data_IF_142528800617
#
_entry.id   IF_142528800617
#
_cell.length_a   1.000
_cell.length_b   1.000
_cell.length_c   1.000
_cell.angle_alpha   90.00
_cell.angle_beta   90.00
_cell.angle_gamma   90.00
#
_symmetry.space_group_name_H-M   'P 1'
#
loop_
_entity.id
_entity.type
_entity.pdbx_description
1 polymer ?
#
# COMPACT_ATOMS: atom_id res chain seq x y z
N UNK A 1 -13.22 -10.36 37.94
CA UNK A 1 -13.16 -11.05 36.46
C UNK A 1 -11.27 -11.54 36.42
N UNK A 2 -11.43 -12.97 35.71
CA UNK A 2 -10.70 -13.58 36.09
C UNK A 2 -10.17 -13.79 34.59
N UNK A 3 -9.30 -12.89 33.70
CA UNK A 3 -8.27 -12.97 32.72
C UNK A 3 -6.78 -13.32 33.49
N UNK A 4 -6.53 -13.13 34.31
CA UNK A 4 -5.42 -13.49 34.30
C UNK A 4 -4.37 -14.92 34.20
N UNK A 5 -5.31 -16.15 33.89
CA UNK A 5 -4.59 -17.10 34.24
C UNK A 5 -4.67 -17.56 32.27
N UNK A 6 -5.25 -16.67 31.28
CA UNK A 6 -4.80 -17.51 29.67
C UNK A 6 -3.77 -16.35 29.29
N UNK A 7 -4.01 -15.25 29.79
CA UNK A 7 -2.70 -14.14 29.21
C UNK A 7 -1.04 -14.61 29.59
N UNK A 8 -1.03 -14.96 30.81
CA UNK A 8 0.45 -15.54 31.22
C UNK A 8 0.80 -16.67 30.24
N UNK A 9 -0.18 -17.84 30.16
CA UNK A 9 0.01 -18.82 29.13
C UNK A 9 0.05 -18.50 27.91
N UNK A 10 -0.21 -17.34 27.24
CA UNK A 10 -0.30 -16.71 26.09
C UNK A 10 1.27 -15.94 25.88
N UNK A 11 1.31 -15.67 26.78
CA UNK A 11 2.91 -14.26 26.61
C UNK A 11 3.71 -15.61 26.84
N UNK A 12 4.10 -16.54 27.84
CA UNK A 12 5.03 -17.80 28.00
C UNK A 12 5.69 -18.39 26.45
N UNK A 13 4.30 -18.23 25.63
CA UNK A 13 4.86 -19.06 24.02
C UNK A 13 4.66 -18.52 23.22
N UNK A 14 5.27 -17.27 23.21
CA UNK A 14 5.16 -16.37 22.17
C UNK A 14 7.19 -16.33 22.44
N UNK A 15 7.39 -17.09 21.02
CA UNK A 15 8.63 -17.39 20.45
C UNK A 15 9.16 -16.09 19.11
N UNK A 16 8.69 -15.33 18.94
CA UNK A 16 8.90 -13.91 17.89
C UNK A 16 7.36 -13.52 17.86
N UNK A 17 8.16 -12.13 16.93
CA UNK A 17 6.56 -11.22 16.75
C UNK A 17 7.11 -10.78 15.27
N UNK A 18 6.08 -10.46 14.33
CA UNK A 18 5.69 -10.05 12.97
C UNK A 18 6.05 -8.79 12.77
N UNK A 19 6.28 -7.55 12.79
CA UNK A 19 5.44 -6.43 12.29
C UNK A 19 5.44 -5.97 10.96
N UNK A 20 4.22 -5.77 10.60
CA UNK A 20 4.43 -5.10 9.19
C UNK A 20 4.50 -3.61 9.43
N UNK A 21 5.17 -3.39 7.83
CA UNK A 21 5.74 -1.95 7.97
C UNK A 21 5.74 -1.51 6.30
N UNK A 22 4.72 -0.77 6.08
CA UNK A 22 4.67 -0.24 4.89
C UNK A 22 5.88 0.23 3.91
N UNK A 23 6.84 1.40 4.38
CA UNK A 23 7.44 2.22 3.54
C UNK A 23 8.78 1.23 4.85
N UNK A 24 9.45 0.63 3.43
CA UNK A 24 11.13 0.37 3.71
C UNK A 24 11.92 1.06 2.87
N UNK A 25 11.35 2.35 2.16
CA UNK A 25 12.46 2.44 0.98
C UNK A 25 13.21 2.20 0.59
N UNK A 26 14.20 2.79 0.26
CA UNK A 26 15.83 1.45 -0.05
C UNK A 26 16.29 1.07 0.59
N UNK A 27 16.39 1.38 2.32
CA UNK A 27 17.02 1.12 3.30
C UNK A 27 16.56 -0.52 3.35
N UNK A 28 15.29 -1.02 3.46
CA UNK A 28 15.08 -2.42 3.52
C UNK A 28 14.58 -3.33 2.38
N UNK A 29 15.48 -4.05 1.59
CA UNK A 29 15.19 -4.95 0.63
C UNK A 29 14.37 -6.36 0.98
N UNK A 30 14.46 -6.75 1.89
CA UNK A 30 14.23 -8.46 3.10
C UNK A 30 13.24 -7.19 4.00
N UNK A 31 12.89 -8.63 4.63
CA UNK A 31 12.52 -8.27 6.28
C UNK A 31 14.15 -8.43 7.25
N UNK A 32 13.66 -7.56 7.88
CA UNK A 32 14.94 -7.23 8.97
C UNK A 32 14.73 -7.67 10.53
N UNK A 33 15.17 -7.80 11.20
CA UNK A 33 15.60 -8.01 13.23
C UNK A 33 15.21 -6.51 13.00
N UNK A 34 14.53 -6.21 13.92
CA UNK A 34 14.26 -4.68 14.96
C UNK A 34 15.21 -5.03 15.89
N UNK A 35 16.37 -3.60 15.52
CA UNK A 35 17.28 -2.99 16.31
C UNK A 35 16.77 -1.71 16.15
N UNK A 36 18.05 -0.74 17.19
CA UNK A 36 17.62 0.59 17.11
C UNK A 36 17.72 1.36 15.94
N UNK A 37 18.76 0.48 14.84
CA UNK A 37 18.82 1.20 13.41
C UNK A 37 18.11 1.34 12.53
N UNK A 38 16.84 -0.15 12.75
CA UNK A 38 15.70 -0.03 12.01
C UNK A 38 14.61 0.59 12.47
N UNK A 39 14.97 0.72 13.48
CA UNK A 39 14.03 1.24 14.31
C UNK A 39 13.90 2.43 13.76
N UNK A 40 14.91 3.24 14.21
CA UNK A 40 15.13 4.72 13.71
C UNK A 40 14.94 4.88 12.25
N UNK A 41 15.34 4.21 11.11
CA UNK A 41 15.19 4.05 9.57
C UNK A 41 13.63 4.05 9.49
N UNK A 42 13.05 3.67 10.25
CA UNK A 42 11.39 3.03 9.78
C UNK A 42 10.60 4.75 10.58
N UNK A 43 11.36 5.40 11.43
CA UNK A 43 10.77 7.15 11.91
C UNK A 43 10.89 7.42 10.67
N UNK A 44 12.34 7.52 10.23
CA UNK A 44 12.66 8.51 9.07
C UNK A 44 12.27 8.44 8.13
N UNK A 45 11.62 6.87 7.85
CA UNK A 45 10.86 6.94 6.15
C UNK A 45 9.13 6.88 6.15
N UNK A 46 9.00 7.78 8.09
CA UNK A 46 7.37 8.67 7.88
C UNK A 46 6.91 9.70 6.52
N UNK A 47 7.88 10.13 6.33
CA UNK A 47 7.74 10.76 5.38
C UNK A 47 7.26 9.76 4.01
N UNK A 48 7.58 8.97 3.61
CA UNK A 48 7.26 8.26 2.80
C UNK A 48 5.38 7.96 2.96
N UNK A 49 5.03 7.32 3.94
CA UNK A 49 4.34 6.42 4.55
C UNK A 49 3.48 7.37 5.95
N UNK A 50 3.23 8.42 5.52
CA UNK A 50 2.67 8.91 7.42
C UNK A 50 1.32 8.16 7.96
N UNK A 51 0.72 7.91 7.16
CA UNK A 51 -0.55 7.38 7.88
C UNK A 51 0.10 5.93 8.25
N UNK A 52 1.00 5.00 7.86
CA UNK A 52 1.13 3.63 8.67
C UNK A 52 2.66 3.82 9.45
N UNK A 53 3.35 4.26 8.94
CA UNK A 53 5.28 3.82 9.54
C UNK A 53 5.25 4.59 10.62
N UNK A 54 4.27 5.90 11.02
CA UNK A 54 4.73 6.27 12.48
C UNK A 54 3.27 4.96 13.72
N UNK A 55 2.49 4.14 13.36
CA UNK A 55 1.60 3.88 13.86
C UNK A 55 2.61 2.19 14.01
N UNK A 56 3.18 2.11 12.81
CA UNK A 56 4.43 0.48 13.00
C UNK A 56 4.86 0.87 14.14
N UNK A 57 5.76 1.82 13.96
CA UNK A 57 6.87 2.45 14.72
C UNK A 57 6.79 2.66 16.37
N UNK A 58 5.19 2.95 16.96
CA UNK A 58 4.75 2.59 17.83
C UNK A 58 4.58 1.63 18.46
N UNK A 59 3.54 0.46 17.83
CA UNK A 59 3.64 -0.93 17.92
C UNK A 59 4.69 -1.78 18.24
N UNK A 60 5.85 -1.30 17.40
CA UNK A 60 7.32 -2.17 17.64
C UNK A 60 8.30 -1.36 19.23
N UNK A 61 7.96 -0.47 19.83
CA UNK A 61 8.25 0.15 20.94
C UNK A 61 7.29 -0.65 22.03
N UNK A 62 5.96 -1.08 21.67
CA UNK A 62 5.20 -1.26 22.96
C UNK A 62 6.04 -2.91 22.77
N UNK A 63 5.99 -3.35 21.83
CA UNK A 63 6.06 -4.50 21.75
C UNK A 63 7.39 -5.05 22.66
N UNK A 64 8.52 -3.67 22.22
CA UNK A 64 10.21 -4.10 22.97
C UNK A 64 9.90 -4.28 24.14
N UNK A 65 8.65 -3.25 24.85
CA UNK A 65 9.46 -2.90 26.39
C UNK A 65 8.17 -4.00 26.66
N UNK A 66 7.02 -4.20 26.47
CA UNK A 66 6.73 -5.63 27.12
C UNK A 66 7.05 -7.26 26.78
N UNK A 67 7.76 -7.27 25.59
CA UNK A 67 8.40 -8.41 25.63
C UNK A 67 10.07 -8.67 24.95
N UNK A 68 10.59 -7.82 26.16
CA UNK A 68 12.11 -7.23 25.87
C UNK A 68 12.80 -8.43 25.21
N UNK A 69 13.07 -9.50 25.60
CA UNK A 69 13.55 -10.56 25.06
C UNK A 69 13.13 -11.67 23.87
N UNK A 70 11.76 -11.43 23.45
CA UNK A 70 11.76 -12.00 22.10
C UNK A 70 12.15 -11.16 20.94
N UNK A 71 12.47 -12.10 20.05
CA UNK A 71 12.50 -11.76 18.66
C UNK A 71 11.48 -10.71 17.90
N UNK A 72 11.88 -9.65 17.76
CA UNK A 72 10.92 -8.84 16.68
C UNK A 72 11.54 -8.68 14.82
N UNK A 73 10.97 -8.83 14.19
CA UNK A 73 10.99 -9.05 12.63
C UNK A 73 10.26 -7.92 12.48
N UNK A 74 11.23 -7.03 11.32
CA UNK A 74 9.96 -5.86 10.58
C UNK A 74 9.93 -6.46 9.18
N UNK A 75 8.76 -6.68 8.65
CA UNK A 75 8.48 -7.15 7.37
C UNK A 75 7.82 -5.79 6.73
N UNK A 76 8.88 -5.67 5.60
CA UNK A 76 8.27 -4.12 4.39
C UNK A 76 7.27 -4.57 3.38
N UNK A 77 6.33 -3.71 3.26
CA UNK A 77 5.51 -3.70 2.61
C UNK A 77 5.92 -3.23 0.77
N UNK A 78 7.09 -2.56 0.98
CA UNK A 78 7.74 -2.24 0.02
C UNK A 78 8.90 -3.04 -0.87
N UNK A 79 9.50 -4.48 0.08
CA UNK A 79 10.47 -4.78 -0.54
C UNK A 79 10.29 -6.16 -1.54
N UNK A 80 9.02 -6.51 -1.80
CA UNK A 80 8.89 -7.15 -2.89
C UNK A 80 9.34 -6.37 -3.87
N UNK A 81 8.84 -5.61 -3.56
CA UNK A 81 8.99 -4.61 -5.56
C UNK A 81 9.95 -3.43 -5.64
N UNK A 82 11.83 -4.10 -4.68
CA UNK A 82 12.88 -3.65 -4.75
C UNK A 82 13.33 -3.99 -5.92
N UNK A 83 13.29 -5.42 -6.39
CA UNK A 83 13.50 -5.72 -7.70
C UNK A 83 12.97 -5.26 -9.04
N UNK A 84 11.46 -3.95 -9.11
CA UNK A 84 11.75 -3.33 -10.47
C UNK A 84 12.92 -3.07 -10.81
N UNK A 85 12.70 -2.97 -12.31
CA UNK A 85 13.98 -2.44 -12.72
C UNK A 85 13.54 -0.59 -12.73
N UNK A 86 14.87 -0.25 -13.40
CA UNK A 86 15.06 1.30 -13.12
C UNK A 86 13.71 2.38 -13.92
N UNK A 87 13.59 1.85 -15.25
CA UNK A 87 12.49 2.21 -16.36
C UNK A 87 11.14 1.99 -15.20
N UNK A 88 10.66 1.25 -14.79
CA UNK A 88 9.41 0.95 -14.05
C UNK A 88 9.48 1.60 -12.74
N UNK A 89 10.39 2.11 -11.99
CA UNK A 89 10.52 2.92 -10.81
C UNK A 89 10.55 4.49 -11.05
N UNK A 90 11.19 5.04 -12.08
CA UNK A 90 11.45 6.24 -12.10
C UNK A 90 9.96 6.75 -12.77
N UNK A 91 10.03 7.99 -12.06
CA UNK A 91 9.14 9.14 -12.67
C UNK A 91 9.96 10.17 -13.74
N UNK A 92 8.90 10.39 -14.88
CA UNK A 92 9.15 10.95 -15.56
C UNK A 92 9.45 13.20 -15.61
N UNK A 93 10.39 13.06 -14.29
CA UNK A 93 10.52 14.87 -13.62
C UNK A 93 11.81 15.15 -13.58
N UNK A 94 12.29 16.34 -13.39
CA UNK A 94 13.69 16.54 -12.90
C UNK A 94 14.41 15.27 -11.86
N UNK A 95 15.61 14.91 -12.10
CA UNK A 95 16.46 14.12 -12.12
C UNK A 95 16.61 14.63 -10.59
N UNK A 96 16.82 15.46 -10.20
CA UNK A 96 17.25 15.96 -8.74
C UNK A 96 16.18 15.39 -7.55
N UNK A 97 14.93 15.06 -8.22
CA UNK A 97 13.87 14.83 -7.10
C UNK A 97 14.40 13.27 -7.11
N UNK A 98 14.39 12.53 -7.53
CA UNK A 98 15.37 10.79 -7.10
C UNK A 98 16.16 11.24 -6.54
N UNK A 99 17.40 11.82 -6.89
CA UNK A 99 18.93 11.60 -6.45
C UNK A 99 18.52 12.80 -4.91
N UNK A 100 17.94 13.52 -4.86
CA UNK A 100 17.98 14.55 -3.75
C UNK A 100 17.05 13.72 -2.36
N UNK A 101 15.74 13.32 -2.71
CA UNK A 101 14.47 12.94 -2.05
C UNK A 101 14.26 12.02 -2.58
N UNK A 102 14.79 10.93 -3.12
CA UNK A 102 14.28 9.36 -3.29
C UNK A 102 12.79 9.21 -4.20
N UNK A 103 12.73 10.39 -4.84
CA UNK A 103 11.55 10.26 -5.63
C UNK A 103 11.12 9.19 -6.59
N UNK A 104 10.53 8.22 -6.64
CA UNK A 104 10.34 6.79 -6.77
C UNK A 104 9.66 6.28 -6.59
N UNK A 105 8.58 5.72 -7.65
CA UNK A 105 7.93 3.79 -7.31
C UNK A 105 8.39 2.97 -6.41
N UNK A 106 7.62 3.05 -5.02
CA UNK A 106 8.09 2.14 -4.79
C UNK A 106 7.23 0.46 -4.66
N UNK A 107 6.12 0.82 -4.55
CA UNK A 107 4.38 -0.28 -4.38
C UNK A 107 4.28 -0.18 -2.97
N UNK A 108 3.47 -0.33 -2.72
CA UNK A 108 2.91 -1.64 -1.51
C UNK A 108 2.26 -2.99 -1.60
N UNK A 109 1.89 -3.71 -0.61
CA UNK A 109 1.29 -4.98 -0.43
C UNK A 109 2.06 -6.12 -0.89
N UNK A 110 3.53 -5.86 -0.63
CA UNK A 110 4.65 -6.67 -1.45
C UNK A 110 4.56 -7.87 -1.08
N UNK A 111 3.93 -8.00 0.45
CA UNK A 111 4.13 -9.79 1.36
C UNK A 111 2.99 -10.33 0.63
N UNK A 112 1.83 -9.37 0.31
CA UNK A 112 0.06 -9.89 -0.24
C UNK A 112 0.92 -10.62 -1.97
N UNK A 113 1.30 -9.53 -2.52
CA UNK A 113 2.11 -9.96 -3.92
C UNK A 113 2.87 -11.36 -4.11
N UNK A 114 3.47 -11.35 -3.47
CA UNK A 114 4.85 -12.40 -3.30
C UNK A 114 4.20 -13.29 -2.57
N UNK A 115 3.22 -13.93 -1.95
CA UNK A 115 2.81 -15.05 -1.89
C UNK A 115 1.54 -15.11 -2.56
N UNK A 116 0.66 -14.71 -3.33
CA UNK A 116 -0.19 -15.10 -4.04
C UNK A 116 0.20 -15.35 -5.02
N UNK A 117 1.22 -14.65 -5.59
CA UNK A 117 2.23 -15.12 -6.89
C UNK A 117 2.65 -16.35 -6.90
N UNK A 118 3.71 -17.06 -5.53
CA UNK A 118 3.91 -18.42 -5.53
C UNK A 118 2.80 -18.77 -5.25
N UNK A 119 1.81 -19.01 -4.45
CA UNK A 119 0.83 -19.76 -4.50
C UNK A 119 -0.21 -19.82 -5.60
N UNK A 120 0.07 -19.33 -6.44
CA UNK A 120 -0.84 -19.40 -8.13
C UNK A 120 0.39 -20.00 -8.78
N UNK A 121 1.40 -20.21 -8.75
CA UNK A 121 2.79 -21.02 -9.37
C UNK A 121 2.16 -22.85 -9.01
N UNK A 122 2.57 -23.13 -7.31
CA UNK A 122 2.16 -24.67 -6.85
C UNK A 122 0.49 -25.04 -7.70
N UNK A 123 -0.29 -24.08 -7.48
CA UNK A 123 -1.51 -24.40 -8.37
C UNK A 123 -1.50 -24.54 -10.04
N UNK A 124 -0.71 -24.00 -10.67
CA UNK A 124 -0.52 -23.95 -11.76
C UNK A 124 0.87 -25.44 -12.24
N UNK A 125 1.04 -25.81 -11.12
CA UNK A 125 2.06 -26.80 -10.57
C UNK A 125 3.90 -26.52 -11.70
N UNK A 126 3.82 -25.34 -11.97
CA UNK A 126 4.97 -24.60 -12.59
C UNK A 126 5.93 -23.88 -11.47
N UNK A 127 7.19 -24.30 -11.83
CA UNK A 127 7.93 -23.27 -10.92
C UNK A 127 8.36 -21.42 -11.31
N UNK A 128 8.05 -21.30 -9.78
CA UNK A 128 7.88 -19.60 -9.87
C UNK A 128 8.45 -18.92 -11.01
N UNK A 129 9.92 -19.25 -11.37
CA UNK A 129 10.90 -18.87 -12.16
C UNK A 129 10.31 -18.74 -13.74
N UNK A 130 9.41 -19.75 -13.71
CA UNK A 130 9.01 -20.21 -15.50
C UNK A 130 7.65 -19.33 -15.29
N UNK A 131 7.05 -18.41 -14.59
CA UNK A 131 5.81 -18.24 -14.70
C UNK A 131 5.97 -16.27 -14.95
N UNK A 132 4.93 -16.08 -15.49
CA UNK A 132 4.25 -15.01 -15.55
C UNK A 132 3.03 -14.47 -14.89
N UNK A 133 3.00 -13.71 -14.47
CA UNK A 133 1.51 -13.61 -13.13
C UNK A 133 0.93 -12.17 -12.85
N UNK A 134 0.05 -11.55 -13.19
CA UNK A 134 -0.62 -10.57 -12.49
C UNK A 134 -1.13 -10.91 -11.61
N UNK A 135 -1.02 -10.42 -10.29
CA UNK A 135 -1.44 -10.38 -9.12
C UNK A 135 -1.92 -9.06 -8.90
N UNK A 136 -3.56 -9.02 -7.97
CA UNK A 136 -4.49 -8.15 -7.46
C UNK A 136 -4.10 -8.01 -6.07
N UNK A 137 -4.53 -7.28 -5.39
CA UNK A 137 -4.52 -6.88 -4.17
C UNK A 137 -5.72 -5.92 -4.32
N UNK A 138 -6.97 -6.53 -3.69
CA UNK A 138 -7.90 -5.72 -4.01
C UNK A 138 -8.84 -5.39 -1.84
N UNK A 139 -8.66 -4.86 -1.73
CA UNK A 139 -9.37 -4.19 -0.77
C UNK A 139 -9.68 -3.07 -0.26
N UNK A 140 -9.85 -2.22 0.53
CA UNK A 140 -9.83 -0.96 1.19
C UNK A 140 -8.68 -0.08 0.21
N UNK A 141 -7.43 -0.86 0.27
CA UNK A 141 -6.67 -0.17 -0.36
C UNK A 141 -6.41 -1.58 -1.61
N UNK A 142 -6.11 -0.75 -2.88
CA UNK A 142 -6.08 -1.48 -4.28
C UNK A 142 -4.98 -1.51 -4.74
N UNK A 143 -3.86 -2.77 -5.25
CA UNK A 143 -2.74 -2.88 -6.11
C UNK A 143 -2.97 -3.67 -6.98
N UNK A 144 -2.32 -3.33 -8.27
CA UNK A 144 -2.22 -4.50 -9.49
C UNK A 144 -0.76 -4.82 -9.16
N UNK A 145 -0.51 -6.08 -9.82
CA UNK A 145 1.56 -5.75 -9.83
C UNK A 145 1.84 -7.03 -10.72
N UNK A 146 2.64 -6.38 -11.74
CA UNK A 146 3.34 -7.96 -12.63
C UNK A 146 4.75 -8.35 -11.80
N UNK A 147 4.32 -9.79 -12.43
CA UNK A 147 5.17 -10.85 -11.73
C UNK A 147 6.43 -11.63 -12.32
N UNK A 148 7.14 -11.41 -13.01
CA UNK A 148 8.18 -12.45 -13.69
C UNK A 148 8.93 -13.13 -12.98
N UNK A 149 8.84 -14.58 -13.73
CA UNK A 149 9.92 -15.19 -12.22
C UNK A 149 10.21 -14.76 -10.98
N UNK A 150 8.88 -14.68 -10.63
CA UNK A 150 8.68 -14.51 -8.85
C UNK A 150 9.38 -12.93 -8.34
N UNK A 151 9.62 -12.47 -9.46
CA UNK A 151 10.08 -10.78 -8.87
C UNK A 151 9.06 -10.14 -9.67
N UNK A 152 8.98 -8.82 -9.00
CA UNK A 152 7.92 -7.54 -9.09
C UNK A 152 8.89 -6.92 -10.09
N UNK A 153 8.16 -6.57 -10.67
CA UNK A 153 9.04 -6.06 -12.52
C UNK A 153 7.78 -4.55 -12.53
N UNK A 154 6.91 -4.48 -12.17
CA UNK A 154 6.00 -3.16 -12.00
C UNK A 154 5.01 -3.70 -10.97
N UNK A 155 4.44 -2.27 -10.39
CA UNK A 155 3.05 -2.73 -9.38
C UNK A 155 2.40 -0.74 -9.78
N UNK A 156 1.47 -0.94 -9.60
CA UNK A 156 0.21 0.24 -9.82
C UNK A 156 0.67 1.21 -8.71
N UNK A 157 0.80 0.83 -7.37
CA UNK A 157 0.59 1.98 -6.72
C UNK A 157 2.35 2.47 -6.53
N UNK A 158 2.44 3.97 -6.06
CA UNK A 158 3.31 4.95 -6.81
C UNK A 158 4.59 4.90 -5.47
N UNK A 159 4.87 6.49 -5.47
CA UNK A 159 6.01 6.86 -4.38
C UNK A 159 4.58 6.40 -3.24
N UNK A 160 3.78 6.78 -2.95
CA UNK A 160 2.70 6.22 -1.57
C UNK A 160 1.62 5.77 -2.11
N UNK A 161 0.90 4.73 -1.10
CA UNK A 161 0.05 3.81 -1.33
C UNK A 161 -1.26 4.85 -2.04
N UNK A 162 -1.02 6.15 -2.37
CA UNK A 162 -2.12 6.75 -3.56
C UNK A 162 -2.22 6.65 -4.67
N UNK A 163 -1.29 6.78 -5.73
CA UNK A 163 -1.44 6.34 -6.78
C UNK A 163 -2.08 4.81 -7.27
N UNK A 164 -1.85 5.17 -8.77
CA UNK A 164 -2.07 3.14 -9.21
C UNK A 164 -4.19 3.55 -9.22
N UNK A 165 -4.68 2.52 -9.27
CA UNK A 165 -5.95 1.98 -9.14
C UNK A 165 -6.75 2.40 -8.10
N UNK A 166 -7.83 3.54 -8.68
CA UNK A 166 -9.05 3.98 -7.63
C UNK A 166 -9.28 3.38 -6.91
N UNK A 167 -9.75 3.45 -5.13
CA UNK A 167 -9.79 2.80 -4.27
C UNK A 167 -10.98 3.02 -3.07
N UNK A 168 -10.81 2.61 -1.96
CA UNK A 168 -12.54 2.67 -1.45
C UNK A 168 -12.93 4.37 -1.03
N UNK A 169 -11.34 5.12 -0.71
CA UNK A 169 -11.27 6.79 -0.40
C UNK A 169 -10.44 7.13 -1.13
N UNK A 170 -9.56 6.63 -1.87
CA UNK A 170 -8.59 7.22 -2.53
C UNK A 170 -8.46 7.06 -4.22
N UNK A 171 -7.68 8.27 -4.60
CA UNK A 171 -7.92 8.97 -6.25
C UNK A 171 -7.46 7.47 -6.94
N UNK A 172 -6.59 6.89 -6.67
CA UNK A 172 -5.15 6.49 -7.97
C UNK A 172 -5.10 7.48 -8.53
N UNK A 173 -4.53 7.31 -9.52
CA UNK A 173 -3.76 8.28 -10.82
C UNK A 173 -5.08 9.11 -10.52
N UNK A 174 -4.23 10.23 -11.44
CA UNK A 174 -4.90 11.58 -11.85
C UNK A 174 -4.09 12.05 -12.39
N UNK A 175 -4.49 13.28 -13.47
CA UNK A 175 -3.74 14.45 -13.87
C UNK A 175 -2.85 15.35 -13.06
N UNK A 176 -1.53 15.31 -12.66
CA UNK A 176 -0.93 16.40 -11.74
C UNK A 176 -1.81 18.00 -11.65
N UNK A 177 -2.04 18.20 -12.97
CA UNK A 177 -2.97 19.71 -13.03
C UNK A 177 -3.93 19.92 -12.63
N UNK A 178 -5.08 18.99 -11.75
CA UNK A 178 -6.04 18.59 -11.27
C UNK A 178 -5.86 19.52 -9.85
N UNK A 179 -4.17 19.50 -9.13
CA UNK A 179 -4.13 20.06 -8.05
C UNK A 179 -4.04 21.88 -8.40
N UNK A 180 -3.27 22.22 -8.65
CA UNK A 180 -3.22 23.72 -9.38
C UNK A 180 -5.16 24.35 -9.60
N UNK A 181 -5.42 23.54 -10.37
CA UNK A 181 -6.37 24.11 -10.95
C UNK A 181 -7.91 23.97 -9.93
N UNK A 182 -7.53 23.31 -8.68
CA UNK A 182 -8.26 23.40 -8.11
C UNK A 182 -8.21 24.61 -6.54
N UNK A 183 -6.91 24.50 -6.35
CA UNK A 183 -6.35 25.06 -5.23
C UNK A 183 -6.74 27.12 -6.27
N UNK A 184 -6.90 27.64 -7.28
CA UNK A 184 -7.53 28.52 -7.90
C UNK A 184 -8.95 28.93 -7.71
N UNK A 185 -9.66 27.63 -7.25
CA UNK A 185 -10.91 27.55 -6.71
C UNK A 185 -11.28 27.77 -5.08
N UNK A 186 -10.41 27.02 -4.64
CA UNK A 186 -10.60 26.60 -3.93
C UNK A 186 -9.33 26.63 -2.65
N UNK A 187 -8.94 28.13 -2.60
CA UNK A 187 -7.62 28.02 -1.77
C UNK A 187 -7.21 27.88 -0.62
N UNK A 188 -7.79 27.01 0.37
CA UNK A 188 -7.98 26.63 1.44
C UNK A 188 -7.12 24.99 1.05
N UNK A 189 -6.95 24.57 -0.36
CA UNK A 189 -6.64 23.59 -0.73
C UNK A 189 -5.28 23.72 -1.42
N UNK A 190 -4.59 24.98 -1.25
CA UNK A 190 -2.91 24.90 -1.33
C UNK A 190 -2.20 24.42 0.09
N UNK A 191 -3.27 24.13 1.22
CA UNK A 191 -2.69 23.41 2.38
C UNK A 191 -1.91 21.79 1.26
N UNK A 192 -0.94 21.49 2.64
CA UNK A 192 -0.63 20.20 1.24
C UNK A 192 -1.11 19.16 2.29
N UNK A 193 -1.67 19.52 3.95
CA UNK A 193 -2.75 18.06 4.30
C UNK A 193 -3.70 18.26 4.33
N UNK A 194 -4.51 19.66 3.54
CA UNK A 194 -5.72 19.47 3.24
C UNK A 194 -5.35 18.87 1.72
N UNK A 195 -4.83 19.04 1.14
CA UNK A 195 -4.75 17.40 -0.37
C UNK A 195 -4.47 16.78 -0.20
N UNK A 196 -3.69 16.51 0.77
CA UNK A 196 -3.35 14.75 1.63
C UNK A 196 -4.82 14.28 2.21
N UNK A 197 -5.08 14.84 2.72
CA UNK A 197 -6.71 14.25 3.42
C UNK A 197 -7.72 14.01 1.89
N UNK A 198 -7.93 15.03 1.19
CA UNK A 198 -8.81 15.11 0.29
C UNK A 198 -8.62 13.90 -0.47
N UNK A 199 -7.62 13.46 -1.30
CA UNK A 199 -7.04 12.46 -1.72
C UNK A 199 -6.87 11.12 -1.55
N UNK A 200 -6.72 10.86 -0.01
CA UNK A 200 -6.92 9.56 0.64
C UNK A 200 -7.83 9.41 1.24
N UNK A 201 -8.71 10.21 1.54
CA UNK A 201 -10.24 10.03 2.81
C UNK A 201 -11.06 10.31 2.18
N UNK A 202 -11.64 11.33 1.37
CA UNK A 202 -12.62 11.82 0.45
C UNK A 202 -12.97 11.98 -0.91
N UNK A 203 -12.02 10.85 -1.42
CA UNK A 203 -11.96 10.39 -2.82
C UNK A 203 -12.50 8.91 -3.12
N UNK A 204 -12.09 8.47 -4.59
CA UNK A 204 -12.15 6.91 -4.09
C UNK A 204 -14.04 6.87 -5.04
N UNK A 205 -14.06 5.71 -4.59
CA UNK A 205 -15.75 5.26 -4.54
C UNK A 205 -16.37 6.08 -3.66
N UNK A 206 -15.84 6.24 -2.31
CA UNK A 206 -16.55 7.36 -1.37
C UNK A 206 -16.72 9.23 -2.47
N UNK A 207 -15.94 9.30 -2.68
CA UNK A 207 -15.80 10.57 -3.51
C UNK A 207 -17.03 10.63 -4.75
N UNK A 208 -16.95 9.45 -5.47
CA UNK A 208 -18.04 9.89 -6.55
C UNK A 208 -19.29 9.12 -6.78
N UNK A 209 -19.58 8.18 -5.20
CA UNK A 209 -20.82 7.64 -5.05
C UNK A 209 -21.22 8.63 -4.38
N UNK A 210 -20.70 9.31 -3.31
CA UNK A 210 -20.97 10.44 -2.14
C UNK A 210 -22.11 9.62 -1.21
N UNK A 211 -21.58 8.18 -0.81
CA UNK A 211 -22.12 7.38 0.18
C UNK A 211 -21.32 6.53 1.10
N UNK A 212 -20.42 5.81 0.03
CA UNK A 212 -19.99 4.95 0.97
C UNK A 212 -18.12 4.13 0.03
N UNK A 213 -17.11 3.92 1.14
CA UNK A 213 -16.36 3.32 0.21
C UNK A 213 -16.24 1.83 0.54
N UNK A 214 -17.30 1.17 0.46
CA UNK A 214 -17.89 -0.27 1.00
C UNK A 214 -18.20 -0.54 -0.70
N UNK A 215 -17.21 -1.20 -1.15
CA UNK A 215 -18.20 -1.52 -2.53
C UNK A 215 -19.84 -2.80 -2.29
N UNK A 216 -19.76 -3.13 -1.16
CA UNK A 216 -21.04 -4.00 -0.68
C UNK A 216 -22.30 -3.01 -1.32
N UNK A 217 -22.10 -1.70 -0.19
CA UNK A 217 -23.26 -0.94 -0.11
C UNK A 217 -23.37 -0.30 -1.69
N UNK A 218 -21.92 -0.12 -2.78
CA UNK A 218 -21.73 0.57 -3.67
C UNK A 218 -22.68 -0.30 -5.07
N UNK A 219 -22.62 -1.98 -4.75
CA UNK A 219 -23.71 -2.64 -5.60
C UNK A 219 -24.63 -3.00 -5.87
N UNK A 220 -24.81 -2.82 -3.79
CA UNK A 220 -26.49 -2.58 -3.38
C UNK A 220 -27.12 -1.31 -4.11
N UNK A 221 -26.50 -0.02 -4.35
CA UNK A 221 -26.80 1.23 -4.65
C UNK A 221 -27.04 0.92 -6.25
N UNK A 222 -26.11 0.37 -7.00
CA UNK A 222 -26.51 0.01 -8.91
C UNK A 222 -27.43 -0.76 -8.83
N UNK A 223 -27.72 -1.69 -8.23
CA UNK A 223 -28.56 -2.35 -8.08
C UNK A 223 -30.05 -2.36 -7.57
N UNK A 224 -30.10 -1.05 -6.99
CA UNK A 224 -31.88 -0.33 -6.86
C UNK A 224 -31.17 1.27 -7.56
N UNK A 225 -30.27 1.08 -8.81
CA UNK A 225 -30.39 1.95 -9.67
C UNK A 225 -29.95 3.34 -9.04
N UNK A 226 -29.16 3.94 -8.45
CA UNK A 226 -28.02 4.61 -7.76
C UNK A 226 -27.44 5.17 -8.82
N UNK A 227 -27.93 5.79 -9.87
CA UNK A 227 -26.40 6.72 -10.62
C UNK A 227 -25.25 6.42 -10.18
N UNK A 228 -24.90 7.45 -9.19
CA UNK A 228 -23.65 7.75 -8.01
C UNK A 228 -22.91 6.24 -7.95
N UNK A 229 -23.66 5.78 -7.01
CA UNK A 229 -23.16 4.34 -7.34
C UNK A 229 -22.98 3.46 -8.47
N UNK A 230 -23.73 3.67 -9.30
CA UNK A 230 -23.56 2.89 -11.01
C UNK A 230 -22.58 3.40 -11.41
N UNK A 231 -22.06 4.82 -11.64
CA UNK A 231 -20.34 5.34 -11.58
C UNK A 231 -19.34 5.33 -11.05
N UNK A 232 -19.47 5.05 -9.80
CA UNK A 232 -18.32 4.32 -9.21
C UNK A 232 -18.03 3.19 -9.08
N UNK A 233 -18.72 2.48 -9.37
CA UNK A 233 -18.90 0.88 -9.70
C UNK A 233 -17.88 0.92 -11.03
N UNK A 234 -17.90 1.62 -12.00
CA UNK A 234 -17.66 1.28 -13.72
C UNK A 234 -16.79 2.39 -13.90
N UNK A 235 -16.39 3.46 -13.00
CA UNK A 235 -14.99 3.71 -13.07
C UNK A 235 -14.12 2.80 -11.81
N UNK A 236 -14.24 2.41 -11.38
CA UNK A 236 -13.65 1.47 -10.24
C UNK A 236 -13.04 0.25 -10.85
N UNK A 237 -13.92 -0.57 -11.42
CA UNK A 237 -13.92 -1.75 -12.70
C UNK A 237 -13.49 -1.58 -14.15
N UNK A 238 -13.15 -0.39 -14.70
CA UNK A 238 -12.62 0.30 -15.81
C UNK A 238 -11.34 0.43 -15.33
N UNK A 239 -11.02 1.39 -14.14
CA UNK A 239 -9.17 1.77 -13.43
C UNK A 239 -8.54 0.49 -13.49
N UNK A 240 -9.40 -0.46 -13.06
CA UNK A 240 -8.98 -2.00 -12.55
C UNK A 240 -8.61 -2.89 -13.94
N UNK A 241 -9.51 -3.01 -14.84
CA UNK A 241 -9.09 -3.65 -15.74
C UNK A 241 -8.15 -3.30 -16.89
N UNK A 242 -8.16 -1.86 -16.59
CA UNK A 242 -7.21 -0.81 -17.54
C UNK A 242 -5.53 -1.00 -17.24
N UNK A 243 -5.39 -1.36 -15.59
CA UNK A 243 -4.14 -2.03 -15.21
C UNK A 243 -3.50 -3.42 -15.28
N UNK A 244 -4.62 -4.23 -15.19
CA UNK A 244 -4.38 -5.39 -15.83
C UNK A 244 -3.95 -5.90 -17.24
N UNK A 245 -4.39 -4.94 -18.06
CA UNK A 245 -4.41 -5.06 -19.56
C UNK A 245 -3.10 -4.60 -19.95
N UNK A 246 -2.94 -3.69 -18.94
CA UNK A 246 -1.46 -3.09 -18.99
C UNK A 246 0.23 -3.54 -18.73
N UNK A 247 0.08 -4.56 -17.58
CA UNK A 247 0.61 -5.54 -17.16
C UNK A 247 0.55 -6.73 -17.91
#
# INVERSE_FOLDING_TARGET
LRLVGSEMCIRDRITGVGHRVVAGGEYFKESSLVDEYALAKIEELSALAPLHNPGAASGIRAFKELLPDITSVAVFDTAFHTSMPEVAYRYPVPNRYYTDYQVRKYGAHGTSHQYVSQEAAKLLGKPIEETKIITAHVGNGVSITAVDGGKSVDTSMGLTPLGGVMMGTRTGDLDPAIIPFIIDREPDMADAERIRHVFNKESGLLGISEKSSDMRDIIAGKEAGDEKCTLAYDLYVDRLRKYIAQY
#
